data_IF_425075265355
#
_entry.id   IF_425075265355
#
_cell.length_a   1.000
_cell.length_b   1.000
_cell.length_c   1.000
_cell.angle_alpha   90.00
_cell.angle_beta   90.00
_cell.angle_gamma   90.00
#
_symmetry.space_group_name_H-M   'P 1'
#
loop_
_entity.id
_entity.type
_entity.pdbx_description
1 polymer ?
#
# COMPACT_ATOMS: atom_id res chain seq x y z
N UNK A 1 7.37 9.17 9.44
CA UNK A 1 5.87 8.03 8.98
C UNK A 1 4.85 7.67 9.98
N UNK A 2 3.66 7.89 8.71
CA UNK A 2 2.42 7.62 9.34
C UNK A 2 2.17 5.97 8.81
N UNK A 3 1.74 5.13 9.79
CA UNK A 3 1.54 3.67 9.53
C UNK A 3 2.55 3.08 9.22
N UNK A 4 3.67 3.34 10.53
CA UNK A 4 5.71 2.48 10.66
C UNK A 4 4.97 1.16 10.96
N UNK A 5 3.59 0.78 11.77
CA UNK A 5 3.40 -0.09 12.28
C UNK A 5 2.90 -1.45 11.78
N UNK A 6 2.33 -0.92 10.41
CA UNK A 6 1.85 -1.71 9.72
C UNK A 6 2.64 -3.02 8.49
N UNK A 7 1.83 -3.31 8.01
CA UNK A 7 2.50 -4.17 6.89
C UNK A 7 3.73 -3.99 6.18
N UNK A 8 3.69 -2.74 5.56
CA UNK A 8 4.50 -2.18 4.68
C UNK A 8 5.43 -1.71 5.11
N UNK A 9 4.80 -0.56 6.11
CA UNK A 9 5.71 0.50 7.19
C UNK A 9 6.52 -0.17 8.26
N UNK A 10 6.68 -1.50 8.81
CA UNK A 10 7.42 -1.92 9.42
C UNK A 10 8.61 -2.45 8.90
N UNK A 11 8.45 -3.09 7.58
CA UNK A 11 9.71 -3.63 6.91
C UNK A 11 10.40 -1.93 6.13
N UNK A 12 9.85 -1.05 5.92
CA UNK A 12 10.70 0.05 5.36
C UNK A 12 10.74 0.68 6.52
N UNK A 13 10.39 0.94 7.73
CA UNK A 13 11.24 1.14 9.23
C UNK A 13 12.19 0.46 9.28
N UNK A 14 12.24 -0.81 9.15
CA UNK A 14 13.56 -1.70 9.81
C UNK A 14 15.01 -1.38 8.50
N UNK A 15 14.06 -1.15 6.79
CA UNK A 15 15.11 -0.78 6.11
C UNK A 15 16.22 0.42 6.31
N UNK A 16 15.07 1.98 7.11
CA UNK A 16 15.50 2.96 6.84
C UNK A 16 16.45 2.71 8.69
N UNK A 17 15.88 2.06 9.03
CA UNK A 17 17.19 2.05 10.68
C UNK A 17 18.21 1.58 10.22
N UNK A 18 18.57 0.99 8.92
CA UNK A 18 20.36 0.30 9.02
C UNK A 18 20.86 1.66 8.50
N UNK A 19 20.00 2.20 8.26
CA UNK A 19 20.51 4.26 7.66
C UNK A 19 20.55 5.17 8.67
N UNK A 20 21.64 5.85 8.69
CA UNK A 20 21.64 7.26 9.67
C UNK A 20 20.38 8.22 9.76
N UNK A 21 18.89 8.05 9.72
CA UNK A 21 17.52 8.38 9.73
C UNK A 21 17.36 8.47 11.03
N UNK A 22 16.77 9.86 11.56
CA UNK A 22 16.07 9.94 12.38
C UNK A 22 14.38 9.17 12.42
N UNK A 23 13.81 8.63 12.64
CA UNK A 23 12.71 7.88 12.08
C UNK A 23 11.69 8.35 13.41
N UNK A 24 10.81 8.94 12.97
CA UNK A 24 9.31 9.47 13.60
C UNK A 24 8.26 8.54 13.73
N UNK A 25 7.91 7.74 14.21
CA UNK A 25 6.64 6.43 13.41
C UNK A 25 5.44 7.21 14.37
N UNK A 26 4.36 7.60 13.53
CA UNK A 26 2.90 7.64 14.12
C UNK A 26 1.98 6.78 13.77
N UNK A 27 1.36 6.02 14.86
CA UNK A 27 0.73 4.97 14.78
C UNK A 27 -0.83 4.83 15.91
N UNK A 28 -1.81 5.03 15.60
CA UNK A 28 -3.09 4.39 16.02
C UNK A 28 -2.93 3.22 17.64
N UNK A 29 -2.08 2.34 17.20
CA UNK A 29 -2.47 1.01 17.82
C UNK A 29 -0.72 0.78 18.57
N UNK A 30 -0.20 0.09 19.34
CA UNK A 30 0.61 -0.40 19.84
C UNK A 30 0.68 -1.76 19.63
N UNK A 31 -0.53 -2.52 19.41
CA UNK A 31 -0.81 -3.94 18.98
C UNK A 31 0.49 -4.39 17.99
N UNK A 32 0.80 -4.10 17.15
CA UNK A 32 1.95 -4.33 16.08
C UNK A 32 3.59 -3.84 16.49
N UNK A 33 3.31 -3.15 17.59
CA UNK A 33 4.88 -3.20 18.22
C UNK A 33 5.86 -4.01 17.82
N UNK A 34 5.33 -5.66 18.26
CA UNK A 34 6.18 -6.73 17.89
C UNK A 34 6.03 -6.76 16.21
N UNK A 35 6.16 -5.93 15.28
CA UNK A 35 5.99 -5.98 13.86
C UNK A 35 7.66 -5.13 13.72
N UNK A 36 8.18 -4.50 14.71
CA UNK A 36 9.54 -3.88 14.55
C UNK A 36 10.65 -4.64 15.33
N UNK A 37 11.43 -5.12 14.81
CA UNK A 37 12.99 -5.91 15.72
C UNK A 37 13.07 -4.81 16.89
N UNK A 38 12.94 -6.04 18.11
CA UNK A 38 13.35 -5.56 19.07
C UNK A 38 15.32 -4.74 19.10
N UNK A 39 15.50 -5.01 18.15
CA UNK A 39 17.11 -4.50 17.40
C UNK A 39 17.21 -3.16 17.14
N UNK A 40 16.26 -2.50 16.94
CA UNK A 40 16.04 -1.15 16.28
C UNK A 40 15.67 -0.17 17.83
N UNK A 41 16.91 0.29 18.22
CA UNK A 41 17.05 1.17 18.95
C UNK A 41 16.33 2.81 18.92
N UNK A 42 16.78 3.08 17.58
CA UNK A 42 16.70 4.30 17.25
C UNK A 42 15.41 5.34 16.50
N UNK A 43 14.28 4.37 17.04
CA UNK A 43 13.08 5.09 16.39
C UNK A 43 11.68 5.56 17.64
N UNK A 44 11.28 6.78 17.10
CA UNK A 44 10.42 7.34 17.91
C UNK A 44 8.90 6.95 17.30
N UNK A 45 8.41 6.05 18.81
CA UNK A 45 6.74 5.90 17.84
C UNK A 45 6.10 6.26 19.00
N UNK A 46 5.15 7.52 18.08
CA UNK A 46 3.98 7.92 18.59
C UNK A 46 3.01 7.56 18.71
N UNK A 47 2.10 7.15 19.57
CA UNK A 47 0.56 6.65 19.37
C UNK A 47 -0.43 8.01 19.25
N UNK A 48 -0.56 7.47 18.32
CA UNK A 48 -1.43 8.46 18.15
C UNK A 48 -2.63 8.44 16.83
N UNK A 49 -4.24 8.96 16.66
CA UNK A 49 -4.72 8.91 15.49
C UNK A 49 -4.66 9.76 14.54
N UNK A 50 -3.72 9.28 13.20
CA UNK A 50 -3.32 9.96 12.10
C UNK A 50 -4.81 11.50 11.94
N UNK A 51 -6.22 10.92 12.20
CA UNK A 51 -6.94 12.10 12.50
C UNK A 51 -7.59 13.02 13.32
N UNK A 52 -6.46 12.73 14.21
CA UNK A 52 -6.62 14.15 14.97
C UNK A 52 -5.05 15.19 15.01
N UNK A 53 -6.01 16.16 13.71
CA UNK A 53 -4.79 16.91 12.96
C UNK A 53 -4.11 17.81 14.17
N UNK A 54 -4.73 18.53 15.31
CA UNK A 54 -4.50 19.21 16.06
C UNK A 54 -3.43 18.67 16.72
N UNK A 55 -3.26 17.33 16.95
CA UNK A 55 -1.74 16.55 17.67
C UNK A 55 -0.61 16.44 16.42
N UNK A 56 -1.33 15.64 15.66
CA UNK A 56 -0.47 15.35 14.67
C UNK A 56 0.15 16.82 14.03
N UNK A 57 -0.68 18.34 14.07
CA UNK A 57 -0.18 18.74 12.79
C UNK A 57 1.23 19.43 14.15
N UNK A 58 1.16 19.61 15.90
CA UNK A 58 2.02 20.28 16.78
C UNK A 58 3.62 19.04 16.66
N UNK A 59 3.23 18.42 16.23
CA UNK A 59 3.92 16.79 16.26
C UNK A 59 4.84 17.35 14.60
N UNK A 60 4.20 17.72 13.76
CA UNK A 60 5.34 17.84 12.41
C UNK A 60 5.97 19.05 12.34
N UNK A 61 5.27 20.77 13.41
CA UNK A 61 5.72 21.64 13.73
C UNK A 61 7.41 21.56 14.60
N UNK A 62 7.28 20.74 15.81
CA UNK A 62 8.38 20.23 16.32
C UNK A 62 9.58 19.84 15.78
N UNK A 63 9.20 18.80 15.13
CA UNK A 63 10.18 17.49 14.06
C UNK A 63 10.67 17.85 12.91
N UNK A 64 9.93 18.73 12.16
CA UNK A 64 10.63 19.43 10.87
C UNK A 64 10.80 18.53 10.06
N UNK A 65 9.90 17.44 9.33
CA UNK A 65 10.62 16.35 8.52
C UNK A 65 11.16 16.68 7.10
N UNK A 66 12.30 15.96 7.04
CA UNK A 66 12.47 16.36 5.36
C UNK A 66 11.88 15.65 4.80
N UNK A 67 11.55 14.69 4.95
CA UNK A 67 10.43 13.59 4.16
C UNK A 67 9.21 12.78 4.97
N UNK A 68 8.09 12.78 4.84
CA UNK A 68 6.85 12.14 4.88
C UNK A 68 6.36 11.05 4.03
N UNK A 69 6.45 10.01 4.51
CA UNK A 69 6.09 8.92 4.27
C UNK A 69 4.88 8.33 4.46
N UNK A 70 3.88 9.19 3.88
CA UNK A 70 2.41 8.67 3.95
C UNK A 70 1.29 7.07 4.00
N UNK A 71 1.35 5.80 4.99
CA UNK A 71 1.06 4.55 4.64
C UNK A 71 -0.13 4.35 5.35
N UNK A 72 -0.21 5.64 6.53
CA UNK A 72 -1.63 5.18 7.40
C UNK A 72 -2.43 5.33 6.76
N UNK A 73 -3.69 4.74 6.71
CA UNK A 73 -5.13 4.94 6.30
C UNK A 73 -6.28 3.44 6.18
N UNK A 74 -7.32 3.31 5.83
CA UNK A 74 -7.97 2.19 5.94
C UNK A 74 -8.03 1.63 4.48
N UNK A 75 -7.26 -0.11 4.60
CA UNK A 75 -7.05 -0.58 3.06
C UNK A 75 -7.73 -1.60 3.05
N UNK A 76 -8.98 -1.56 3.83
CA UNK A 76 -10.05 -2.55 3.67
C UNK A 76 -11.13 -2.24 2.89
N UNK A 77 -11.47 -2.72 2.17
CA UNK A 77 -12.85 -2.42 1.02
C UNK A 77 -13.95 -2.56 1.76
N UNK A 78 -14.49 -3.75 2.59
CA UNK A 78 -15.25 -4.09 3.16
C UNK A 78 -15.82 -2.96 4.49
N UNK A 79 -14.70 -2.28 4.87
CA UNK A 79 -14.85 -1.33 5.68
C UNK A 79 -14.89 -0.14 5.52
N UNK A 80 -14.36 0.23 4.01
CA UNK A 80 -14.78 1.68 3.45
C UNK A 80 -16.46 1.52 2.93
N UNK A 81 -17.26 0.45 3.04
CA UNK A 81 -18.56 0.70 2.38
C UNK A 81 -19.53 0.65 3.52
N UNK A 82 -18.80 -0.20 4.81
CA UNK A 82 -19.15 -0.01 6.32
C UNK A 82 -19.27 1.17 7.12
N UNK A 83 -18.23 2.00 6.76
CA UNK A 83 -17.81 3.02 7.36
C UNK A 83 -17.43 4.22 6.51
N UNK A 84 -18.19 4.85 5.37
CA UNK A 84 -17.49 5.35 4.06
C UNK A 84 -17.05 6.74 4.62
N UNK A 85 -17.83 7.08 5.59
CA UNK A 85 -16.92 8.67 6.12
C UNK A 85 -15.90 8.55 7.08
N UNK A 86 -15.67 7.83 7.50
CA UNK A 86 -14.22 7.23 7.97
C UNK A 86 -13.11 6.82 7.35
N UNK A 87 -13.64 6.45 6.19
CA UNK A 87 -12.75 6.25 5.11
C UNK A 87 -12.26 7.67 4.63
N UNK A 88 -13.32 8.28 4.39
CA UNK A 88 -12.70 9.88 4.18
C UNK A 88 -11.85 10.40 4.91
N UNK A 89 -12.26 10.00 5.81
CA UNK A 89 -11.38 11.29 7.14
C UNK A 89 -9.85 10.79 7.04
N UNK A 90 -9.69 9.11 7.16
CA UNK A 90 -8.94 8.55 7.08
C UNK A 90 -7.51 8.16 6.29
N UNK A 91 -8.33 8.95 4.96
CA UNK A 91 -7.45 8.47 3.54
C UNK A 91 -7.52 9.73 3.02
N UNK A 92 -8.85 10.62 2.39
CA UNK A 92 -8.27 11.87 1.88
C UNK A 92 -8.14 12.56 2.79
N UNK A 93 -8.93 13.23 3.95
CA UNK A 93 -8.38 14.39 4.51
C UNK A 93 -7.29 14.39 5.61
N UNK A 94 -6.40 13.39 5.86
CA UNK A 94 -5.26 13.10 6.30
C UNK A 94 -4.35 13.30 5.51
N UNK A 95 -4.17 12.91 4.09
CA UNK A 95 -3.84 13.27 2.85
C UNK A 95 -3.74 15.00 2.79
N UNK A 96 -4.55 15.59 2.32
CA UNK A 96 -5.22 16.96 2.37
C UNK A 96 -4.46 17.58 3.81
N UNK A 97 -4.75 17.47 5.26
CA UNK A 97 -4.51 17.56 6.27
C UNK A 97 -2.14 17.96 6.44
N UNK A 98 -1.52 16.86 6.10
CA UNK A 98 -0.54 16.67 5.79
C UNK A 98 0.06 17.36 4.85
N UNK A 99 -0.06 17.97 3.11
CA UNK A 99 -0.16 18.41 2.42
C UNK A 99 0.29 20.16 3.05
N UNK A 100 -1.19 20.45 3.41
CA UNK A 100 -1.54 21.97 4.16
C UNK A 100 -0.38 22.05 5.02
N UNK A 101 -0.11 21.16 6.15
CA UNK A 101 0.80 21.46 7.11
C UNK A 101 2.43 21.82 6.45
N UNK A 102 2.82 20.98 5.33
CA UNK A 102 3.58 21.27 4.75
C UNK A 102 3.71 22.53 3.60
N UNK A 103 2.80 23.16 3.44
CA UNK A 103 2.73 23.83 2.54
C UNK A 103 2.87 24.98 3.75
N UNK A 104 1.64 25.45 4.75
CA UNK A 104 1.58 26.48 5.73
C UNK A 104 3.20 26.33 6.54
N UNK A 105 3.90 26.01 6.80
CA UNK A 105 4.56 25.95 7.68
C UNK A 105 5.80 26.12 7.20
N UNK A 106 5.96 25.87 5.33
CA UNK A 106 6.87 26.35 4.39
C UNK A 106 8.05 25.49 4.55
N UNK A 107 7.54 24.32 4.74
CA UNK A 107 9.14 22.59 4.80
C UNK A 107 9.40 22.74 3.58
N UNK A 108 11.16 22.47 3.57
CA UNK A 108 10.93 21.40 2.57
C UNK A 108 11.21 20.29 2.76
N UNK A 109 10.61 19.78 2.63
CA UNK A 109 9.67 18.10 2.52
C UNK A 109 9.05 17.53 1.90
N UNK A 110 9.80 16.20 1.34
CA UNK A 110 9.38 14.89 0.51
C UNK A 110 8.00 14.49 0.52
N UNK A 111 7.16 14.90 0.65
CA UNK A 111 5.97 13.52 0.35
C UNK A 111 5.84 12.61 -0.31
N UNK A 112 5.61 11.88 0.17
CA UNK A 112 5.55 10.33 -0.72
C UNK A 112 4.15 9.77 -0.37
N UNK A 113 3.06 9.84 -0.93
CA UNK A 113 1.97 8.58 -0.64
C UNK A 113 2.14 7.50 -1.28
N UNK A 114 1.49 6.26 -0.51
CA UNK A 114 1.35 4.97 -0.73
C UNK A 114 -0.07 4.85 -1.61
N UNK A 115 -0.38 4.45 -2.72
CA UNK A 115 -1.29 4.12 -2.99
C UNK A 115 -1.72 2.60 -3.60
N UNK A 116 -2.55 2.46 -4.23
CA UNK A 116 -3.01 0.96 -4.96
C UNK A 116 -3.84 0.70 -5.87
N UNK A 117 -3.53 -0.38 -6.47
CA UNK A 117 -4.01 -0.48 -7.72
C UNK A 117 -5.54 -0.50 -8.09
N UNK A 118 -6.22 -0.71 -6.90
CA UNK A 118 -7.47 -0.72 -6.99
C UNK A 118 -8.29 0.94 -7.22
N UNK A 119 -7.61 1.93 -7.60
CA UNK A 119 -7.41 3.29 -7.64
C UNK A 119 -7.67 3.23 -9.56
N UNK A 120 -7.41 1.93 -10.38
CA UNK A 120 -7.46 1.31 -11.74
C UNK A 120 -9.41 1.00 -11.71
N UNK A 121 -9.56 -0.12 -11.12
CA UNK A 121 -10.67 -0.68 -11.15
C UNK A 121 -10.71 -1.53 -12.07
N UNK A 122 -11.55 -2.22 -12.76
CA UNK A 122 -11.21 -3.21 -13.85
C UNK A 122 -10.62 -2.43 -15.21
N UNK A 123 -9.10 -2.69 -15.39
CA UNK A 123 -8.37 -2.18 -16.93
C UNK A 123 -9.52 -2.74 -18.01
N UNK A 124 -9.16 -1.85 -18.40
CA UNK A 124 -10.05 -2.16 -20.33
C UNK A 124 -8.69 -2.59 -20.78
N UNK A 125 -7.36 -2.18 -21.00
CA UNK A 125 -5.87 -2.81 -21.38
C UNK A 125 -5.29 -3.19 -20.77
N UNK A 126 -4.16 -4.67 -20.88
CA UNK A 126 -2.89 -4.45 -19.91
C UNK A 126 -2.11 -5.01 -20.89
N UNK A 127 -1.10 -4.69 -20.37
CA UNK A 127 -0.21 -4.04 -19.23
C UNK A 127 -0.85 -2.72 -18.56
N UNK A 128 -1.49 -2.48 -17.69
CA UNK A 128 -1.47 -1.52 -17.00
C UNK A 128 -0.65 -0.09 -16.46
N UNK A 129 -0.72 0.99 -16.95
CA UNK A 129 0.52 2.25 -16.89
C UNK A 129 0.01 2.77 -16.22
N UNK A 130 0.96 3.91 -15.93
CA UNK A 130 1.00 5.36 -15.20
C UNK A 130 -0.20 5.89 -15.62
N UNK A 131 -0.13 5.90 -17.10
CA UNK A 131 -1.35 6.68 -17.74
C UNK A 131 -2.86 5.84 -18.36
N UNK A 132 -2.84 4.74 -17.13
CA UNK A 132 -4.02 4.39 -17.50
C UNK A 132 -5.20 5.11 -16.75
N UNK A 133 -6.43 5.07 -17.36
CA UNK A 133 -7.42 5.23 -16.46
C UNK A 133 -8.03 5.04 -15.26
N UNK A 134 -8.29 6.18 -14.64
CA UNK A 134 -8.21 5.49 -13.18
C UNK A 134 -10.61 5.17 -12.95
N UNK A 135 -10.71 3.87 -12.82
CA UNK A 135 -12.30 4.01 -12.20
C UNK A 135 -12.52 3.15 -11.30
N UNK A 136 -12.11 3.64 -10.56
CA UNK A 136 -12.37 2.26 -8.80
C UNK A 136 -13.69 1.91 -8.79
N UNK A 137 -14.16 0.74 -8.28
CA UNK A 137 -15.28 0.42 -7.64
C UNK A 137 -15.59 0.11 -6.35
N UNK A 138 -14.54 0.89 -5.41
CA UNK A 138 -14.93 0.67 -4.37
C UNK A 138 -14.46 2.04 -3.94
N UNK A 139 -15.11 2.48 -2.42
CA UNK A 139 -14.90 3.67 -1.69
C UNK A 139 -13.59 4.30 -1.59
N UNK A 140 -13.09 3.32 -1.49
CA UNK A 140 -11.59 3.42 -0.43
C UNK A 140 -10.58 3.43 -2.17
N UNK A 141 -10.90 2.94 -3.20
CA UNK A 141 -10.08 3.08 -4.19
C UNK A 141 -10.35 4.58 -4.78
N UNK A 142 -11.73 4.69 -4.48
CA UNK A 142 -12.36 6.21 -5.03
C UNK A 142 -11.43 7.23 -3.99
N UNK A 143 -11.61 7.01 -2.55
CA UNK A 143 -10.78 8.15 -1.78
C UNK A 143 -8.84 8.11 -1.50
N UNK A 144 -8.17 6.56 -2.47
CA UNK A 144 -6.46 7.01 -2.44
C UNK A 144 -6.60 7.94 -3.43
N UNK A 145 -8.02 7.63 -4.95
CA UNK A 145 -7.17 8.30 -6.37
C UNK A 145 -7.36 10.21 -5.85
N UNK A 146 -8.79 10.22 -4.74
CA UNK A 146 -8.24 11.52 -4.53
C UNK A 146 -7.09 12.01 -3.96
N UNK A 147 -6.81 11.61 -2.88
CA UNK A 147 -5.20 11.44 -2.32
C UNK A 147 -4.53 11.40 -3.61
N UNK A 148 -4.72 10.91 -4.43
CA UNK A 148 -2.89 11.08 -5.83
C UNK A 148 -3.30 12.32 -6.40
N UNK A 149 -4.84 12.88 -6.81
CA UNK A 149 -4.73 14.42 -7.04
C UNK A 149 -4.63 15.66 -6.11
N UNK A 150 -5.17 15.11 -5.14
CA UNK A 150 -4.34 16.21 -3.94
C UNK A 150 -2.79 16.10 -4.16
N UNK A 151 -1.98 15.28 -4.04
CA UNK A 151 -0.72 15.11 -4.19
C UNK A 151 -0.04 15.69 -5.84
N UNK A 152 -1.27 15.50 -6.59
CA UNK A 152 -0.32 16.29 -7.68
C UNK A 152 -1.12 17.58 -8.16
N UNK A 153 -1.95 18.28 -7.54
CA UNK A 153 -2.43 19.83 -7.52
C UNK A 153 -1.43 20.49 -6.76
N UNK A 154 -0.80 19.53 -5.59
CA UNK A 154 0.08 20.71 -4.21
C UNK A 154 1.59 20.33 -4.87
N UNK A 155 1.36 19.76 -5.74
CA UNK A 155 3.03 19.74 -6.28
C UNK A 155 2.92 20.77 -7.57
N UNK A 156 1.56 20.72 -8.33
CA UNK A 156 1.54 21.99 -10.02
C UNK A 156 1.33 23.44 -9.01
N UNK A 157 0.83 23.57 -8.10
CA UNK A 157 0.08 24.98 -7.56
C UNK A 157 1.12 25.53 -6.41
N UNK A 158 2.00 24.76 -5.70
CA UNK A 158 2.82 24.99 -5.06
C UNK A 158 3.66 24.37 -4.59
N UNK A 159 4.29 24.02 -5.63
CA UNK A 159 5.89 23.58 -5.83
C UNK A 159 6.33 22.21 -4.57
N UNK A 160 5.50 21.37 -4.01
CA UNK A 160 5.90 20.84 -3.03
C UNK A 160 6.21 19.40 -3.73
N UNK A 161 7.30 19.05 -2.89
CA UNK A 161 7.88 17.77 -3.57
C UNK A 161 7.00 16.19 -3.57
N UNK A 162 6.66 16.23 -4.13
CA UNK A 162 5.39 14.89 -3.93
C UNK A 162 5.95 13.83 -4.64
N UNK A 163 5.92 12.02 -3.80
CA UNK A 163 5.55 11.05 -5.48
C UNK A 163 4.51 10.52 -4.24
N UNK A 164 3.94 9.77 -5.70
CA UNK A 164 3.15 8.36 -5.23
C UNK A 164 3.46 7.30 -5.88
N UNK A 165 3.44 5.93 -4.99
CA UNK A 165 3.39 5.22 -5.60
C UNK A 165 2.13 4.12 -5.47
N UNK A 166 2.02 3.61 -6.27
CA UNK A 166 0.74 2.19 -6.41
C UNK A 166 1.47 1.32 -6.34
N UNK A 167 0.67 0.34 -5.34
CA UNK A 167 1.45 -1.37 -5.32
C UNK A 167 0.52 -2.37 -5.75
N UNK A 168 0.85 -3.36 -6.54
CA UNK A 168 -0.06 -4.14 -6.85
C UNK A 168 -0.04 -5.06 -5.47
N UNK A 169 -0.93 -6.25 -5.73
CA UNK A 169 -0.90 -7.49 -4.88
C UNK A 169 0.38 -7.83 -3.99
N UNK A 170 0.85 -6.74 -2.94
CA UNK A 170 2.03 -7.53 -1.69
C UNK A 170 1.84 -8.82 -1.03
N UNK A 171 2.82 -9.16 -0.39
CA UNK A 171 2.32 -10.95 -0.05
C UNK A 171 3.36 -10.29 0.70
N UNK A 172 3.43 -11.15 2.11
CA UNK A 172 5.03 -11.48 2.88
C UNK A 172 4.56 -10.97 4.54
N UNK A 173 5.76 -11.29 5.48
CA UNK A 173 5.55 -12.02 6.37
C UNK A 173 4.99 -10.58 7.12
N UNK A 174 4.78 -10.08 8.25
CA UNK A 174 3.52 -9.15 8.85
C UNK A 174 2.34 -8.42 8.77
N UNK A 175 2.24 -9.28 7.83
CA UNK A 175 0.51 -9.03 7.31
C UNK A 175 -0.23 -9.69 8.48
N UNK A 176 -1.27 -9.20 8.48
CA UNK A 176 -2.21 -9.73 9.34
C UNK A 176 -3.19 -10.35 8.33
N UNK A 177 -3.46 -11.85 9.04
CA UNK A 177 -4.31 -12.74 8.17
C UNK A 177 -5.81 -12.08 8.42
N UNK A 178 -6.67 -12.01 7.68
CA UNK A 178 -7.53 -11.68 7.57
C UNK A 178 -8.49 -11.71 6.50
N UNK A 179 -9.34 -12.84 6.46
CA UNK A 179 -10.59 -12.40 5.46
C UNK A 179 -10.78 -11.48 4.90
N UNK A 180 -11.04 -11.84 3.73
CA UNK A 180 -11.43 -10.59 2.18
C UNK A 180 -10.32 -9.69 2.57
N UNK A 181 -9.07 -9.19 3.05
CA UNK A 181 -8.33 -8.25 2.80
C UNK A 181 -7.48 -8.12 1.75
N UNK A 182 -6.50 -9.68 2.21
CA UNK A 182 -5.27 -10.11 1.31
C UNK A 182 -5.46 -11.68 0.73
N UNK A 183 -6.15 -11.70 -0.79
CA UNK A 183 -6.38 -13.26 -0.70
C UNK A 183 -5.19 -14.40 -1.01
N UNK A 184 -3.84 -13.49 -1.38
CA UNK A 184 -2.75 -14.07 -1.65
C UNK A 184 -2.06 -14.73 0.28
N UNK A 185 -1.58 -13.83 1.05
CA UNK A 185 -1.62 -14.23 2.47
C UNK A 185 -2.34 -15.19 3.13
N UNK A 186 -3.59 -14.75 2.99
CA UNK A 186 -4.73 -15.57 3.61
C UNK A 186 -4.85 -17.11 2.74
N UNK A 187 -4.65 -17.88 1.78
CA UNK A 187 -4.49 -18.50 1.09
C UNK A 187 -3.15 -19.91 1.56
N UNK A 188 -1.98 -19.04 1.75
CA UNK A 188 -0.73 -18.90 2.08
C UNK A 188 -1.10 -19.61 3.35
N UNK A 189 -1.50 -19.04 4.40
CA UNK A 189 -1.87 -19.50 6.00
C UNK A 189 -3.05 -20.67 6.13
N UNK A 190 -4.05 -20.56 4.84
CA UNK A 190 -5.33 -21.72 4.90
C UNK A 190 -4.47 -22.84 4.53
N UNK A 191 -3.75 -22.80 3.49
CA UNK A 191 -2.67 -23.91 2.79
C UNK A 191 -2.07 -24.43 4.00
N UNK A 192 -1.02 -24.11 5.25
CA UNK A 192 -0.46 -24.21 5.72
C UNK A 192 -1.08 -24.60 7.24
N UNK A 193 -2.23 -23.76 7.59
CA UNK A 193 -3.22 -24.08 8.88
C UNK A 193 -3.60 -24.98 8.71
N UNK A 194 -4.41 -24.90 7.82
CA UNK A 194 -6.33 -25.65 7.42
C UNK A 194 -5.73 -26.62 6.46
N UNK A 195 -4.97 -27.28 5.58
CA UNK A 195 -4.73 -28.15 4.76
C UNK A 195 -6.05 -27.69 3.59
N UNK A 196 -6.71 -26.38 3.33
CA UNK A 196 -7.95 -26.57 2.85
C UNK A 196 -7.68 -25.42 2.18
N UNK A 197 -7.99 -24.55 1.07
CA UNK A 197 -8.00 -23.27 0.31
C UNK A 197 -8.98 -23.17 -0.38
N UNK A 198 -9.89 -22.19 -0.64
CA UNK A 198 -10.77 -21.65 -1.56
C UNK A 198 -10.62 -20.68 -3.10
N UNK A 199 -10.51 -21.17 -3.58
CA UNK A 199 -9.74 -20.37 -5.13
C UNK A 199 -11.49 -19.86 -5.85
N UNK A 200 -12.07 -19.22 -6.24
CA UNK A 200 -12.88 -18.41 -6.82
C UNK A 200 -12.56 -18.88 -8.11
N UNK A 201 -13.82 -18.98 -9.56
CA UNK A 201 -12.99 -18.70 -11.11
C UNK A 201 -12.58 -20.08 -11.18
N UNK A 202 -12.21 -20.99 -10.53
CA UNK A 202 -11.87 -22.46 -11.21
C UNK A 202 -9.98 -21.81 -10.90
N UNK A 203 -9.62 -20.89 -10.43
CA UNK A 203 -8.82 -20.19 -10.73
C UNK A 203 -7.87 -19.71 -11.74
N UNK A 204 -9.48 -19.07 -13.05
CA UNK A 204 -9.15 -19.29 -14.21
C UNK A 204 -9.02 -17.48 -14.24
N UNK A 205 -8.30 -16.84 -13.55
CA UNK A 205 -7.39 -15.46 -13.34
C UNK A 205 -5.89 -15.13 -13.09
N UNK A 206 -5.22 -13.78 -13.15
CA UNK A 206 -4.49 -13.75 -13.05
C UNK A 206 -4.13 -12.44 -12.48
N UNK A 207 -3.64 -12.38 -10.94
CA UNK A 207 -2.27 -11.27 -10.59
C UNK A 207 -0.67 -10.74 -10.79
N UNK A 208 -1.22 -9.70 -10.60
CA UNK A 208 0.56 -8.94 -9.96
C UNK A 208 0.69 -9.24 -8.85
N UNK A 209 1.65 -9.86 -8.67
CA UNK A 209 2.00 -10.65 -7.18
C UNK A 209 3.47 -10.17 -6.48
N UNK A 210 3.38 -9.11 -5.88
CA UNK A 210 5.04 -8.76 -5.47
C UNK A 210 5.46 -9.20 -4.29
N UNK A 211 6.75 -9.23 -3.99
CA UNK A 211 6.89 -9.61 -2.43
C UNK A 211 7.48 -8.27 -1.76
N UNK A 212 6.90 -8.85 -0.20
CA UNK A 212 7.08 -7.02 0.40
C UNK A 212 8.49 -6.17 0.64
N UNK A 213 9.97 -7.30 0.35
CA UNK A 213 10.87 -6.93 -0.18
C UNK A 213 11.11 -5.93 -1.17
N UNK A 214 10.53 -6.28 -2.40
CA UNK A 214 10.86 -5.82 -3.25
C UNK A 214 9.86 -4.28 -3.51
N UNK A 215 9.18 -4.21 -2.72
CA UNK A 215 8.11 -3.22 -2.15
C UNK A 215 9.36 -2.06 -1.79
N UNK A 216 10.24 -2.85 -0.79
CA UNK A 216 10.58 -1.98 0.21
C UNK A 216 12.02 -1.06 -0.08
N UNK A 217 12.34 -2.52 -1.34
CA UNK A 217 13.47 -1.82 -2.33
C UNK A 217 12.85 -0.64 -3.41
N UNK A 218 11.40 -0.95 -3.99
CA UNK A 218 10.65 0.07 -4.79
C UNK A 218 10.97 1.37 -4.27
N UNK A 219 10.34 1.51 -2.87
CA UNK A 219 10.28 2.82 -2.11
C UNK A 219 11.56 3.36 -1.65
N UNK A 220 12.48 2.69 -1.52
CA UNK A 220 14.14 2.95 -1.79
C UNK A 220 14.12 4.16 -2.76
N UNK A 221 13.74 3.08 -3.37
CA UNK A 221 14.81 3.75 -5.10
C UNK A 221 13.69 5.08 -5.28
N UNK A 222 12.39 5.39 -4.91
CA UNK A 222 11.38 6.22 -5.53
C UNK A 222 12.21 7.65 -4.19
N UNK A 223 12.24 7.04 -3.01
CA UNK A 223 13.16 8.09 -2.02
C UNK A 223 13.91 8.78 -2.01
N UNK A 224 14.84 7.92 -3.34
CA UNK A 224 15.97 8.87 -3.28
C UNK A 224 16.30 9.08 -5.05
N UNK A 225 15.48 8.59 -5.93
CA UNK A 225 15.71 9.15 -7.62
C UNK A 225 14.12 9.34 -7.81
N UNK A 226 13.23 9.72 -7.12
CA UNK A 226 12.25 9.59 -7.57
C UNK A 226 11.86 10.96 -7.84
N UNK A 227 11.63 11.68 -9.51
CA UNK A 227 11.04 13.32 -9.82
C UNK A 227 9.86 13.42 -8.67
N UNK A 228 10.06 14.83 -8.65
CA UNK A 228 8.80 15.45 -7.56
C UNK A 228 7.83 15.64 -8.97
N UNK A 229 6.72 15.27 -8.30
CA UNK A 229 5.41 15.31 -9.20
C UNK A 229 4.78 13.73 -9.54
N UNK A 230 5.73 13.21 -9.83
CA UNK A 230 5.88 11.67 -10.35
C UNK A 230 4.75 10.49 -9.82
N UNK A 231 4.41 9.71 -10.45
CA UNK A 231 3.74 8.34 -10.22
C UNK A 231 4.63 7.65 -10.50
N UNK A 232 4.91 6.00 -9.75
CA UNK A 232 5.28 4.82 -10.07
C UNK A 232 4.59 4.04 -9.96
N UNK A 233 4.86 2.69 -10.87
CA UNK A 233 4.00 1.33 -10.39
C UNK A 233 5.08 0.69 -9.24
N UNK A 234 5.30 0.07 -8.09
CA UNK A 234 5.86 -1.29 -7.52
C UNK A 234 4.83 -2.66 -7.84
N UNK A 235 5.57 -3.24 -8.60
CA UNK A 235 4.57 -4.42 -9.36
C UNK A 235 5.82 -5.53 -9.77
N UNK A 236 5.67 -6.81 -9.48
CA UNK A 236 6.57 -7.62 -10.25
C UNK A 236 6.39 -7.45 -12.12
N UNK A 237 5.79 -6.72 -11.93
CA UNK A 237 5.43 -6.91 -14.16
C UNK A 237 4.93 -8.46 -14.52
N UNK A 238 4.70 -9.50 -13.74
CA UNK A 238 4.30 -10.60 -13.95
C UNK A 238 3.17 -11.23 -13.57
N UNK A 239 2.44 -12.11 -14.50
CA UNK A 239 1.34 -13.09 -14.20
C UNK A 239 1.37 -13.61 -13.86
N UNK A 240 0.95 -14.10 -12.56
CA UNK A 240 0.30 -15.36 -11.80
C UNK A 240 -0.75 -15.79 -11.64
N UNK A 241 -1.05 -16.46 -12.61
CA UNK A 241 -2.88 -17.45 -12.47
C UNK A 241 -2.91 -18.07 -10.99
N UNK A 242 -4.16 -17.85 -10.60
CA UNK A 242 -4.38 -18.47 -9.09
C UNK A 242 -4.51 -19.93 -9.16
N UNK A 243 -5.03 -20.79 -10.51
CA UNK A 243 -4.53 -22.34 -10.53
C UNK A 243 -3.17 -22.31 -10.40
N UNK A 244 -2.47 -21.87 -10.82
CA UNK A 244 -0.86 -22.24 -10.73
C UNK A 244 -0.41 -21.73 -9.77
N UNK A 245 -1.22 -20.67 -8.73
CA UNK A 245 -0.74 -20.70 -7.06
C UNK A 245 -1.65 -21.70 -6.09
N UNK A 246 -2.62 -22.11 -7.17
CA UNK A 246 -3.03 -23.40 -5.81
C UNK A 246 -2.30 -24.30 -6.43
N UNK A 247 -2.03 -25.07 -7.77
CA UNK A 247 -0.75 -26.04 -7.63
C UNK A 247 0.75 -26.11 -6.57
N UNK A 248 0.88 -25.04 -6.86
CA UNK A 248 2.00 -24.85 -6.13
C UNK A 248 1.83 -24.50 -4.53
N UNK A 249 0.67 -24.23 -3.88
CA UNK A 249 0.45 -24.39 -2.58
C UNK A 249 0.50 -25.91 -2.50
N UNK A 250 -0.97 -26.94 -3.18
CA UNK A 250 -0.77 -28.27 -2.66
C UNK A 250 0.69 -28.80 -3.12
N UNK A 251 1.53 -28.81 -3.76
CA UNK A 251 3.00 -29.35 -3.80
C UNK A 251 3.76 -29.14 -2.24
N UNK A 252 3.34 -28.48 -1.87
CA UNK A 252 4.33 -27.66 -0.44
C UNK A 252 3.57 -28.02 0.65
N UNK A 253 2.20 -28.03 0.82
CA UNK A 253 1.54 -28.58 1.96
C UNK A 253 0.31 -29.41 1.61
N UNK A 254 0.06 -29.72 0.67
CA UNK A 254 -0.99 -31.32 0.79
C UNK A 254 -2.24 -30.61 0.63
N UNK A 255 -2.55 -29.67 0.67
CA UNK A 255 -3.29 -29.08 0.88
C UNK A 255 -5.06 -29.61 0.07
N UNK A 256 -5.86 -29.23 0.30
CA UNK A 256 -6.82 -29.68 -0.73
C UNK A 256 -7.52 -28.40 -1.08
N UNK A 257 -7.83 -28.18 -2.60
CA UNK A 257 -8.29 -26.88 -3.22
C UNK A 257 -9.87 -26.89 -3.45
N UNK A 258 -11.16 -25.91 -3.13
CA UNK A 258 -12.30 -26.17 -3.47
C UNK A 258 -12.57 -24.48 -4.48
N UNK A 259 -13.29 -25.13 -5.44
CA UNK A 259 -13.67 -24.13 -6.25
C UNK A 259 -14.96 -23.84 -5.83
N UNK A 260 -15.28 -22.84 -5.26
CA UNK A 260 -16.61 -22.09 -4.40
C UNK A 260 -16.86 -21.15 -5.62
N UNK A 261 -18.41 -20.67 -5.75
CA UNK A 261 -18.98 -20.20 -6.62
C UNK A 261 -18.78 -18.49 -6.30
N UNK A 262 -18.16 -17.70 -7.26
CA UNK A 262 -18.10 -16.11 -6.51
C UNK A 262 -19.06 -15.46 -6.08
N UNK A 263 -19.04 -14.86 -4.72
CA UNK A 263 -20.13 -14.22 -4.18
C UNK A 263 -20.65 -12.84 -5.01
N UNK A 264 -21.51 -12.19 -5.28
CA UNK A 264 -22.30 -11.13 -6.23
C UNK A 264 -21.67 -10.42 -5.75
N UNK A 265 -21.20 -10.05 -4.69
CA UNK A 265 -20.43 -8.69 -4.26
C UNK A 265 -19.32 -8.73 -5.12
N UNK A 266 -18.04 -9.72 -4.56
CA UNK A 266 -16.82 -9.44 -5.06
C UNK A 266 -16.94 -9.83 -6.64
N UNK A 267 -18.19 -9.96 -7.11
CA UNK A 267 -17.83 -9.56 -8.86
C UNK A 267 -18.20 -8.12 -8.89
N UNK A 268 -18.86 -7.59 -8.48
CA UNK A 268 -19.16 -6.09 -8.70
C UNK A 268 -17.76 -5.29 -8.45
N UNK A 269 -17.05 -5.86 -7.43
CA UNK A 269 -15.95 -4.66 -7.24
C UNK A 269 -14.76 -5.39 -7.44
N UNK A 270 -14.60 -6.31 -7.88
CA UNK A 270 -13.22 -7.45 -8.26
C UNK A 270 -12.68 -6.51 -10.02
N UNK A 271 -11.04 -6.30 -9.62
CA UNK A 271 -10.77 -5.40 -10.93
C UNK A 271 -10.10 -6.50 -11.97
N UNK A 272 -11.08 -7.76 -11.87
CA UNK A 272 -10.66 -8.95 -12.73
C UNK A 272 -9.34 -8.86 -12.89
N UNK A 273 -8.40 -9.49 -14.18
CA UNK A 273 -7.22 -9.67 -14.82
C UNK A 273 -6.01 -8.37 -14.57
N UNK A 274 -5.33 -8.58 -13.96
CA UNK A 274 -4.58 -7.39 -13.29
C UNK A 274 -2.58 -7.67 -13.81
N UNK A 275 -1.89 -7.37 -14.28
CA UNK A 275 -0.59 -6.89 -14.79
C UNK A 275 -0.45 -5.42 -15.06
N UNK A 276 0.55 -5.05 -14.48
CA UNK A 276 1.26 -3.64 -14.46
C UNK A 276 2.62 -3.68 -15.68
N UNK A 277 2.98 -2.55 -16.10
CA UNK A 277 4.51 -2.03 -16.70
C UNK A 277 5.01 -1.62 -16.10
N UNK A 278 5.70 -2.05 -15.35
CA UNK A 278 6.63 -1.25 -14.31
C UNK A 278 8.20 -0.64 -14.73
N UNK A 279 8.05 -0.72 -16.02
CA UNK A 279 9.15 -0.22 -17.04
C UNK A 279 9.72 1.52 -16.54
N UNK A 280 8.81 2.12 -15.82
CA UNK A 280 9.34 3.69 -15.05
C UNK A 280 10.13 3.70 -14.08
N UNK A 281 9.86 2.85 -13.12
CA UNK A 281 10.59 2.48 -11.54
C UNK A 281 12.12 1.77 -12.56
N UNK A 282 11.88 0.97 -13.08
CA UNK A 282 12.73 0.12 -13.51
C UNK A 282 14.04 0.98 -13.89
N UNK A 283 13.39 1.94 -14.74
CA UNK A 283 14.50 2.78 -15.45
C UNK A 283 15.34 4.09 -14.06
N UNK A 284 14.81 3.78 -12.75
CA UNK A 284 15.56 4.74 -11.77
C UNK A 284 16.52 3.14 -11.13
N UNK A 285 16.48 2.66 -11.82
CA UNK A 285 17.82 1.28 -11.11
C UNK A 285 17.19 0.30 -10.28
N UNK A 286 15.66 0.28 -9.88
CA UNK A 286 14.85 -0.60 -9.20
C UNK A 286 14.69 -2.07 -10.15
N UNK A 287 14.96 -3.37 -9.54
CA UNK A 287 14.70 -4.54 -9.91
C UNK A 287 14.13 -5.24 -8.91
N UNK A 288 12.69 -5.96 -8.92
CA UNK A 288 12.14 -7.11 -8.50
C UNK A 288 13.11 -8.23 -8.65
N UNK A 289 13.32 -9.13 -8.06
CA UNK A 289 13.54 -10.29 -7.43
C UNK A 289 12.73 -11.38 -8.10
#
# INVERSE_FOLDING_TARGET
MTGGLGFIGSHLVESLSKKNHKIMVLTKTFSKKSNIPKSIKKIDIKKIDITNFNKVGKIIENFKPDVIVHLAGNTSHSISFEKPLQDVDSNTKTTLFLLEKIKNLNLSCKFILGSTFIVIGKPKKLPVTENTSCNPTTIYGTNRLASEHLCKIYHQVYGINTNIFRITNSYGPREQIIPNKNAVNFLIHQAFKNKKISIYNDGNFFRDLIYVNDVIDGINVILNKGKPGELYWISSGKKLWFKKLATLLQKFTNCKVNYPSTPKYTKKVDVGNFVVDNSKLKKLGWKPK
#
